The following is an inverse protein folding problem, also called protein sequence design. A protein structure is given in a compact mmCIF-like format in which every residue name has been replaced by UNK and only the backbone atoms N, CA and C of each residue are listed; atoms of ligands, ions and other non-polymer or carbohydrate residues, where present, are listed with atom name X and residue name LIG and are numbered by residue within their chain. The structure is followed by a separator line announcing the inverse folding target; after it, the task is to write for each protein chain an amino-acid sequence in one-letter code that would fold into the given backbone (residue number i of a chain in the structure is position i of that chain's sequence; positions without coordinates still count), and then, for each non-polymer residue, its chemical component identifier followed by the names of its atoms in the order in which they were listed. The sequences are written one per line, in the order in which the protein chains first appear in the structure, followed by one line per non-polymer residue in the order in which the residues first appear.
data_IF_111325306390
#
_entry.id   IF_111325306390
#
_cell.length_a   1.000
_cell.length_b   1.000
_cell.length_c   1.000
_cell.angle_alpha   90.00
_cell.angle_beta   90.00
_cell.angle_gamma   90.00
#
_symmetry.space_group_name_H-M   'P 1'
#
loop_
_entity.id
_entity.type
_entity.pdbx_description
1 polymer ?
#
# COMPACT_ATOMS: atom_id res chain seq x y z
N UNK A 1 8.76 4.33 23.05
CA UNK A 1 9.20 4.21 21.16
C UNK A 1 8.55 5.35 20.64
N UNK A 2 7.27 6.11 21.73
CA UNK A 2 7.12 7.81 20.34
C UNK A 2 8.26 8.72 19.99
N UNK A 3 9.21 8.96 20.94
CA UNK A 3 10.66 9.32 21.03
C UNK A 3 11.20 8.78 19.52
N UNK A 4 11.36 7.50 19.54
CA UNK A 4 12.27 6.69 18.54
C UNK A 4 11.45 7.46 17.16
N UNK A 5 10.14 7.00 17.05
CA UNK A 5 9.66 7.10 16.06
C UNK A 5 10.11 9.11 15.57
N UNK A 6 9.74 9.43 16.43
CA UNK A 6 9.46 11.19 16.32
C UNK A 6 11.06 11.56 15.04
N UNK A 7 12.10 10.44 16.18
CA UNK A 7 13.73 10.71 15.60
C UNK A 7 13.71 10.17 14.19
N UNK A 8 13.19 9.40 14.31
CA UNK A 8 13.11 8.79 12.55
C UNK A 8 12.75 9.29 11.44
N UNK A 9 11.24 9.96 11.84
CA UNK A 9 10.51 10.88 11.16
C UNK A 9 11.33 12.34 10.44
N UNK A 10 12.28 12.38 11.37
CA UNK A 10 13.37 14.29 11.38
C UNK A 10 14.42 13.33 10.88
N UNK A 11 14.99 12.10 11.10
CA UNK A 11 16.22 11.80 9.91
C UNK A 11 15.86 10.96 8.32
N UNK A 12 14.84 10.60 8.12
CA UNK A 12 14.23 10.33 7.41
C UNK A 12 13.41 12.00 6.22
N UNK A 13 14.20 11.93 5.35
CA UNK A 13 13.68 13.46 4.84
C UNK A 13 12.58 12.52 3.49
N UNK A 14 11.58 12.35 4.26
CA UNK A 14 9.98 12.03 3.71
C UNK A 14 9.69 12.95 2.50
N UNK A 15 10.15 14.12 2.15
CA UNK A 15 9.57 15.03 1.35
C UNK A 15 10.04 14.37 -0.14
N UNK A 16 10.29 13.40 -0.52
CA UNK A 16 10.92 12.44 -1.75
C UNK A 16 9.22 11.57 -2.25
N UNK A 17 8.95 10.94 -0.82
CA UNK A 17 7.82 10.38 -1.00
C UNK A 17 6.55 10.90 -0.80
N UNK A 18 6.31 12.39 -0.50
CA UNK A 18 5.33 13.09 -0.64
C UNK A 18 5.33 13.37 -2.36
N UNK A 19 6.13 13.90 -2.44
CA UNK A 19 6.17 14.34 -3.89
C UNK A 19 5.72 12.78 -4.97
N UNK A 20 6.07 11.88 -4.87
CA UNK A 20 6.12 10.31 -5.84
C UNK A 20 4.48 10.43 -5.30
N UNK A 21 4.09 10.39 -4.33
CA UNK A 21 2.16 9.96 -3.75
C UNK A 21 1.83 10.98 -4.29
N UNK A 22 1.92 12.08 -4.67
CA UNK A 22 1.27 13.06 -5.71
C UNK A 22 1.05 12.63 -6.70
N UNK A 23 2.47 12.54 -7.57
CA UNK A 23 2.49 12.50 -8.64
C UNK A 23 1.49 10.84 -8.99
N UNK A 24 1.73 10.13 -8.79
CA UNK A 24 0.94 8.41 -8.45
C UNK A 24 -0.65 9.06 -8.35
N UNK A 25 -1.15 9.99 -7.22
CA UNK A 25 -2.70 9.82 -7.29
C UNK A 25 -2.97 10.75 -8.60
N UNK A 26 -2.22 11.22 -9.35
CA UNK A 26 -2.54 12.05 -10.50
C UNK A 26 -2.71 11.07 -11.87
N UNK A 27 -1.69 10.18 -11.76
CA UNK A 27 -1.56 9.41 -12.72
C UNK A 27 -2.84 8.33 -12.91
N UNK A 28 -3.36 7.87 -11.50
CA UNK A 28 -4.46 6.62 -10.78
C UNK A 28 -5.42 7.72 -11.49
N UNK A 29 -5.49 9.25 -11.23
CA UNK A 29 -6.90 10.03 -11.59
C UNK A 29 -7.22 10.18 -13.04
N UNK A 30 -5.97 9.92 -14.19
CA UNK A 30 -6.24 9.85 -15.20
C UNK A 30 -6.03 9.26 -16.20
N UNK A 31 -5.50 7.99 -15.13
CA UNK A 31 -6.24 6.33 -16.10
C UNK A 31 -7.41 6.21 -15.65
N UNK A 32 -8.18 6.55 -14.67
CA UNK A 32 -9.48 6.29 -14.36
C UNK A 32 -10.24 7.19 -15.51
N UNK A 33 -10.18 8.40 -15.90
CA UNK A 33 -10.45 9.31 -16.75
C UNK A 33 -10.31 8.89 -18.00
N UNK A 34 -9.56 8.40 -18.21
CA UNK A 34 -8.77 7.64 -19.78
C UNK A 34 -10.31 6.48 -19.80
N UNK A 35 -10.08 5.49 -19.00
CA UNK A 35 -11.01 4.54 -18.58
C UNK A 35 -12.72 5.00 -18.99
N UNK A 36 -12.99 6.10 -18.17
CA UNK A 36 -14.40 6.72 -18.46
C UNK A 36 -14.98 7.15 -19.77
N UNK A 37 -13.60 7.83 -20.46
CA UNK A 37 -13.83 8.47 -22.10
C UNK A 37 -13.94 7.12 -22.85
N UNK A 38 -13.00 6.17 -22.75
CA UNK A 38 -13.14 5.14 -23.53
C UNK A 38 -14.50 4.66 -23.79
N UNK A 39 -15.23 4.20 -22.13
CA UNK A 39 -16.29 3.53 -22.04
C UNK A 39 -17.87 4.52 -22.92
N UNK A 40 -17.33 6.20 -22.93
CA UNK A 40 -18.48 6.96 -24.12
C UNK A 40 -18.00 6.64 -25.43
N UNK A 41 -16.84 6.21 -25.65
CA UNK A 41 -16.61 6.56 -26.89
C UNK A 41 -17.04 5.29 -27.64
N UNK A 42 -16.89 3.93 -26.87
CA UNK A 42 -16.88 2.56 -27.53
C UNK A 42 -18.43 1.87 -27.18
N UNK A 43 -19.13 2.02 -26.33
CA UNK A 43 -20.41 2.22 -25.78
C UNK A 43 -20.42 0.59 -25.19
N UNK A 44 -19.16 0.09 -24.95
CA UNK A 44 -19.19 -1.27 -23.68
C UNK A 44 -19.14 -0.71 -22.52
N UNK A 45 -20.04 -0.84 -22.04
CA UNK A 45 -19.96 -0.92 -20.30
C UNK A 45 -19.13 -1.21 -19.47
N UNK A 46 -17.88 -0.90 -19.41
CA UNK A 46 -16.71 -1.11 -18.22
C UNK A 46 -17.09 -1.24 -17.38
N UNK A 47 -17.82 -0.09 -16.39
CA UNK A 47 -18.33 0.31 -15.47
C UNK A 47 -20.07 -0.08 -15.48
N UNK A 48 -20.07 -1.62 -15.24
CA UNK A 48 -21.74 -1.86 -14.96
C UNK A 48 -22.11 -1.73 -14.08
N UNK A 49 -21.62 -1.58 -12.90
CA UNK A 49 -21.88 -1.07 -11.23
C UNK A 49 -21.44 -0.24 -10.69
N UNK A 50 -21.72 0.39 -10.04
CA UNK A 50 -20.63 1.18 -8.44
C UNK A 50 -20.05 0.44 -8.43
N UNK A 51 -20.20 -0.56 -7.67
CA UNK A 51 -19.36 -1.41 -7.20
C UNK A 51 -18.16 -1.70 -8.02
N UNK A 52 -18.06 -2.19 -9.55
CA UNK A 52 -16.86 -2.21 -9.97
C UNK A 52 -16.34 -1.02 -10.28
N UNK A 53 -16.36 0.37 -9.76
CA UNK A 53 -15.67 1.29 -9.56
C UNK A 53 -14.97 1.53 -8.57
N UNK A 54 -15.64 1.07 -7.58
CA UNK A 54 -14.54 1.22 -6.54
C UNK A 54 -13.62 0.15 -6.43
N UNK A 55 -13.97 -1.15 -6.76
CA UNK A 55 -13.21 -1.78 -6.85
C UNK A 55 -11.79 -2.05 -7.89
N UNK A 56 -12.14 -1.08 -9.55
CA UNK A 56 -11.02 -0.83 -10.06
C UNK A 56 -10.01 0.03 -9.13
N UNK A 57 -10.98 0.89 -8.88
CA UNK A 57 -10.06 1.81 -8.48
C UNK A 57 -9.56 1.46 -7.10
N UNK A 58 -9.90 0.86 -5.87
CA UNK A 58 -8.92 0.58 -5.06
C UNK A 58 -8.69 -0.44 -5.20
N UNK A 59 -8.24 -1.42 -6.29
CA UNK A 59 -6.85 -2.21 -7.09
C UNK A 59 -5.81 -1.55 -7.53
N UNK A 60 -5.73 -0.26 -8.48
CA UNK A 60 -4.99 0.56 -8.64
C UNK A 60 -4.64 1.10 -7.54
N UNK A 61 -4.91 1.79 -6.61
CA UNK A 61 -4.39 2.62 -5.32
C UNK A 61 -3.73 1.43 -4.39
N UNK A 62 -4.13 0.23 -3.80
CA UNK A 62 -3.67 -0.45 -2.88
C UNK A 62 -2.25 -1.23 -4.30
N UNK A 63 -2.68 -1.51 -5.28
CA UNK A 63 -1.61 -2.51 -6.18
C UNK A 63 -0.67 -1.13 -5.83
N UNK A 64 -0.51 0.34 -6.36
CA UNK A 64 0.65 1.35 -6.72
C UNK A 64 1.27 1.64 -5.02
N UNK A 65 0.36 1.84 -4.19
CA UNK A 65 0.58 1.94 -2.95
C UNK A 65 1.59 1.14 -2.16
N UNK A 66 1.55 -0.58 -2.12
CA UNK A 66 1.94 -1.44 -2.13
C UNK A 66 3.45 -1.39 -2.92
N UNK A 67 3.63 -1.47 -3.77
CA UNK A 67 5.06 -0.87 -4.34
C UNK A 67 6.13 -0.04 -3.98
N UNK A 68 5.87 1.25 -3.57
CA UNK A 68 5.99 2.74 -2.39
C UNK A 68 6.11 1.91 -1.53
N UNK A 69 5.39 1.08 -0.76
CA UNK A 69 5.81 0.34 0.63
C UNK A 69 6.90 -0.04 0.49
N UNK A 70 7.20 -1.14 -0.19
CA UNK A 70 8.24 -1.78 -0.84
C UNK A 70 9.76 -0.65 -0.64
N UNK A 71 9.10 -0.02 -1.73
CA UNK A 71 10.65 1.23 -2.03
C UNK A 71 10.96 1.88 -0.60
N UNK A 72 10.14 2.29 0.39
CA UNK A 72 9.95 2.69 1.57
C UNK A 72 10.75 1.93 2.37
N UNK A 73 10.84 0.64 2.25
CA UNK A 73 11.43 -0.49 3.21
C UNK A 73 12.30 -0.97 2.79
N UNK A 74 13.02 -0.72 1.53
CA UNK A 74 14.62 -1.03 0.91
C UNK A 74 15.51 0.69 1.25
N UNK A 75 14.61 1.59 1.50
CA UNK A 75 15.45 2.83 1.80
C UNK A 75 15.64 3.13 3.28
N UNK A 76 14.45 2.83 3.85
CA UNK A 76 14.24 2.93 5.35
C UNK A 76 15.11 1.58 5.74
N UNK A 77 15.04 0.69 5.79
CA UNK A 77 15.93 -0.41 6.38
C UNK A 77 17.11 -0.82 5.56
N UNK A 78 16.89 -1.53 4.33
CA UNK A 78 17.86 -2.23 3.39
C UNK A 78 18.98 -1.23 3.55
N UNK A 79 18.88 0.30 3.28
CA UNK A 79 20.00 1.26 3.00
C UNK A 79 21.05 1.26 4.41
N UNK A 80 20.37 1.36 5.02
CA UNK A 80 20.84 1.39 6.24
C UNK A 80 21.66 -0.07 7.03
N UNK A 81 21.30 -1.28 6.67
CA UNK A 81 21.70 -2.36 7.02
C UNK A 81 22.62 -2.74 5.97
N UNK A 82 23.01 -2.18 4.75
CA UNK A 82 24.38 -2.18 3.44
C UNK A 82 24.73 -1.14 3.41
N UNK A 83 24.77 -0.14 4.51
CA UNK A 83 25.86 0.76 4.28
C UNK A 83 26.72 1.18 5.92
N UNK A 84 26.86 -0.36 6.02
CA UNK A 84 27.53 -0.57 7.77
C UNK A 84 27.56 0.56 8.57
N UNK A 85 26.02 0.90 9.05
CA UNK A 85 25.55 1.31 10.15
C UNK A 85 25.49 0.52 11.28
N UNK A 86 25.78 -0.64 11.12
CA UNK A 86 25.76 -1.81 11.74
C UNK A 86 26.28 -1.24 12.97
N UNK A 87 27.62 -1.20 13.01
CA UNK A 87 28.68 -0.69 14.13
C UNK A 87 28.07 -0.05 14.99
N UNK A 88 27.57 1.35 14.44
CA UNK A 88 26.78 2.34 15.47
C UNK A 88 25.49 1.75 16.11
N UNK A 89 24.60 0.90 15.76
CA UNK A 89 23.73 0.33 16.52
C UNK A 89 24.12 -1.08 17.26
N UNK A 90 25.78 -1.07 17.29
CA UNK A 90 26.72 -2.01 18.19
C UNK A 90 26.25 -1.31 19.22
N UNK A 91 26.81 0.32 19.31
CA UNK A 91 27.22 1.09 20.35
C UNK A 91 25.84 1.68 21.23
N UNK A 92 24.97 1.34 20.99
CA UNK A 92 23.32 1.67 21.05
C UNK A 92 23.14 1.16 22.55
N UNK A 93 22.64 1.31 23.44
CA UNK A 93 22.78 0.61 24.72
C UNK A 93 20.93 -0.03 24.57
N UNK A 94 20.12 0.08 23.41
CA UNK A 94 19.05 -0.52 23.32
C UNK A 94 18.67 -1.49 22.30
N UNK A 95 17.92 -2.39 23.29
CA UNK A 95 17.30 -3.51 22.59
C UNK A 95 17.18 -3.35 20.63
N UNK A 96 18.12 -4.11 20.25
CA UNK A 96 17.98 -3.86 18.56
C UNK A 96 16.23 -3.99 18.03
N UNK A 97 15.73 -5.09 19.10
CA UNK A 97 14.36 -5.60 18.30
C UNK A 97 13.12 -4.14 18.19
N UNK A 98 13.76 -3.42 19.45
CA UNK A 98 12.69 -1.83 19.31
C UNK A 98 13.09 -1.16 18.66
N UNK A 99 14.06 -1.10 17.95
CA UNK A 99 14.32 -0.04 17.05
C UNK A 99 14.01 -1.03 15.59
N UNK A 100 14.14 -2.24 15.25
CA UNK A 100 13.45 -2.78 14.15
C UNK A 100 12.06 -2.54 14.42
N UNK A 101 10.99 -2.74 15.20
CA UNK A 101 9.81 -2.62 15.70
C UNK A 101 8.80 -1.13 15.47
N UNK A 102 10.27 -0.17 15.89
CA UNK A 102 9.69 1.16 15.97
C UNK A 102 9.55 1.73 13.96
N UNK A 103 10.69 1.51 13.31
CA UNK A 103 11.03 1.00 11.42
C UNK A 103 10.10 0.75 10.73
N UNK A 104 9.23 -0.63 11.18
CA UNK A 104 8.23 -0.89 10.76
C UNK A 104 6.93 -0.55 11.08
N UNK A 105 6.58 -0.07 12.11
CA UNK A 105 5.61 0.71 12.74
C UNK A 105 5.33 1.93 12.03
N UNK A 106 6.81 2.70 11.75
CA UNK A 106 6.57 3.88 10.57
C UNK A 106 6.06 3.29 9.43
N UNK A 107 6.88 2.77 8.94
CA UNK A 107 6.54 2.26 7.61
C UNK A 107 5.27 1.43 7.49
N UNK A 108 4.50 0.83 8.39
CA UNK A 108 3.12 0.73 8.41
C UNK A 108 2.04 1.84 8.06
N UNK A 109 2.23 2.70 9.65
CA UNK A 109 1.54 3.59 10.43
C UNK A 109 1.49 4.65 8.52
N UNK A 110 2.71 5.17 7.73
CA UNK A 110 2.87 5.83 6.72
C UNK A 110 1.95 5.51 5.55
N UNK A 111 2.26 4.53 5.50
CA UNK A 111 1.55 3.82 4.07
C UNK A 111 -0.22 3.00 4.22
N UNK A 112 -0.52 3.22 5.22
CA UNK A 112 -1.62 2.71 5.69
C UNK A 112 -1.97 4.55 5.63
N UNK A 113 -1.73 5.73 6.28
CA UNK A 113 -2.21 6.78 6.25
C UNK A 113 -2.30 7.38 4.48
N UNK A 114 -0.71 6.96 3.72
CA UNK A 114 -1.59 7.13 2.32
C UNK A 114 -2.15 6.46 1.54
N UNK A 115 -3.00 5.05 2.17
CA UNK A 115 -3.97 4.67 1.20
C UNK A 115 -4.98 5.07 1.27
N UNK A 116 -5.38 5.72 2.88
CA UNK A 116 -6.28 6.12 3.04
C UNK A 116 -6.86 7.40 2.15
N UNK A 117 -5.84 8.75 2.63
CA UNK A 117 -5.60 9.82 1.64
C UNK A 117 -5.68 9.49 0.34
N UNK A 118 -5.59 8.51 -0.32
CA UNK A 118 -5.57 8.57 -1.63
C UNK A 118 -6.60 8.13 -1.96
N UNK A 119 -7.18 7.24 -1.32
CA UNK A 119 -9.11 6.63 -1.21
C UNK A 119 -9.75 7.91 -1.49
N UNK A 120 -9.38 8.86 -0.25
CA UNK A 120 -10.71 9.81 0.15
C UNK A 120 -10.25 10.79 -1.09
N UNK A 121 -9.21 11.33 -1.53
CA UNK A 121 -9.10 11.76 -2.90
C UNK A 121 -9.09 11.45 -4.45
N UNK A 122 -8.90 10.24 -4.55
CA UNK A 122 -9.73 10.09 -5.39
C UNK A 122 -11.37 9.45 -6.26
N UNK A 123 -11.91 9.13 -4.98
CA UNK A 123 -13.67 9.10 -4.63
C UNK A 123 -13.88 10.37 -4.40
N UNK A 124 -13.79 11.64 -3.96
CA UNK A 124 -13.87 13.44 -4.57
C UNK A 124 -13.29 13.63 -5.69
N UNK A 125 -12.44 13.58 -6.43
CA UNK A 125 -11.59 14.21 -7.69
C UNK A 125 -13.00 13.48 -8.56
N UNK A 126 -13.57 11.96 -8.36
CA UNK A 126 -14.04 11.61 -9.41
C UNK A 126 -15.59 12.27 -9.05
N UNK A 127 -16.36 12.33 -7.99
CA UNK A 127 -17.71 12.98 -7.95
C UNK A 127 -17.59 14.21 -8.48
N UNK A 128 -16.39 14.79 -7.92
CA UNK A 128 -16.32 16.15 -8.75
C UNK A 128 -16.31 16.09 -10.40
N UNK A 129 -15.07 15.29 -11.21
CA UNK A 129 -15.35 15.31 -12.49
C UNK A 129 -16.84 14.63 -12.95
N UNK A 130 -17.64 14.17 -12.35
CA UNK A 130 -18.85 14.03 -12.41
C UNK A 130 -20.08 14.75 -12.93
N UNK A 131 -20.11 15.71 -11.71
CA UNK A 131 -20.85 16.51 -11.36
C UNK A 131 -20.47 17.60 -12.66
N UNK A 132 -19.20 17.66 -13.01
CA UNK A 132 -18.87 19.18 -14.06
C UNK A 132 -18.72 18.28 -15.98
N UNK A 133 -18.61 17.08 -15.66
CA UNK A 133 -18.66 16.40 -17.35
C UNK A 133 -19.91 15.66 -17.80
N UNK A 134 -20.49 15.30 -16.51
CA UNK A 134 -21.80 14.21 -16.42
C UNK A 134 -21.65 13.15 -17.09
N UNK A 135 -20.72 12.29 -16.24
CA UNK A 135 -19.73 11.14 -17.36
C UNK A 135 -20.55 10.13 -16.75
N UNK A 136 -21.16 9.88 -15.95
CA UNK A 136 -21.99 8.85 -15.22
C UNK A 136 -23.84 9.43 -15.17
N UNK A 137 -24.96 8.37 -15.61
CA UNK A 137 -26.15 9.11 -14.71
C UNK A 137 -26.51 7.92 -13.59
N UNK A 138 -25.75 7.46 -13.10
CA UNK A 138 -25.13 6.05 -12.05
C UNK A 138 -25.02 7.06 -10.58
N UNK A 139 -25.25 8.06 -10.64
CA UNK A 139 -24.57 8.69 -9.01
C UNK A 139 -25.82 8.98 -7.97
N UNK A 140 -27.10 8.62 -8.47
CA UNK A 140 -28.49 8.44 -7.68
C UNK A 140 -28.34 7.22 -7.12
N UNK A 141 -27.30 7.05 -6.11
CA UNK A 141 -27.75 6.25 -4.89
C UNK A 141 -28.17 6.88 -3.46
N UNK A 142 -29.45 6.16 -2.83
CA UNK A 142 -29.55 7.14 -1.51
C UNK A 142 -28.52 6.66 -0.59
N UNK A 143 -28.26 7.84 0.20
CA UNK A 143 -27.15 7.73 1.42
C UNK A 143 -27.04 6.49 2.14
N UNK A 144 -27.77 5.62 2.34
CA UNK A 144 -27.66 4.42 2.92
C UNK A 144 -26.36 3.16 2.58
N UNK A 145 -26.22 3.15 1.22
CA UNK A 145 -25.24 2.37 0.94
C UNK A 145 -23.79 2.90 0.77
N UNK A 146 -24.17 3.92 0.56
CA UNK A 146 -22.49 4.72 0.27
C UNK A 146 -21.21 4.37 1.79
N UNK A 147 -22.53 4.35 3.19
CA UNK A 147 -21.26 4.21 3.94
C UNK A 147 -21.03 2.97 4.18
N UNK A 148 -21.22 1.65 3.83
CA UNK A 148 -21.59 0.56 4.16
C UNK A 148 -19.61 0.09 3.42
N UNK A 149 -20.36 0.57 1.43
CA UNK A 149 -18.90 1.00 1.08
C UNK A 149 -17.47 1.44 1.30
N UNK A 150 -17.90 2.34 1.98
CA UNK A 150 -16.25 3.16 2.47
C UNK A 150 -16.20 2.27 3.73
N UNK A 151 -16.71 1.92 4.40
CA UNK A 151 -16.35 0.85 5.68
C UNK A 151 -15.57 -0.24 5.20
N UNK A 152 -15.60 -1.03 3.88
CA UNK A 152 -15.44 -1.87 3.27
C UNK A 152 -14.27 -1.60 3.02
N UNK A 153 -13.96 -0.36 2.22
CA UNK A 153 -12.54 -0.44 1.73
C UNK A 153 -11.29 0.72 2.62
N UNK A 154 -11.97 0.72 3.54
CA UNK A 154 -11.62 1.11 4.45
C UNK A 154 -10.64 -0.33 5.57
N UNK A 155 -11.42 -0.99 5.50
CA UNK A 155 -10.75 -2.72 6.13
C UNK A 155 -10.37 -3.24 5.14
N UNK A 156 -10.47 -2.91 3.92
CA UNK A 156 -9.47 -4.04 2.72
C UNK A 156 -8.08 -2.85 2.82
N UNK A 157 -7.92 -1.37 2.98
CA UNK A 157 -6.87 -1.08 2.87
C UNK A 157 -5.81 -1.25 4.17
N UNK A 158 -6.50 -1.78 5.48
CA UNK A 158 -6.13 -1.79 6.07
C UNK A 158 -4.90 -3.22 5.97
N UNK A 159 -5.83 -4.14 5.56
CA UNK A 159 -5.53 -5.65 5.22
C UNK A 159 -4.31 -5.49 4.24
N UNK A 160 -4.56 -4.70 3.27
CA UNK A 160 -3.71 -4.57 1.98
C UNK A 160 -2.05 -3.81 3.05
N UNK A 161 -2.17 -2.45 3.71
CA UNK A 161 -1.49 -2.14 4.52
C UNK A 161 -0.66 -2.97 5.26
N UNK A 162 -1.24 -4.18 5.71
CA UNK A 162 -0.57 -4.83 6.24
C UNK A 162 0.40 -6.33 5.61
N UNK A 163 -0.50 -6.30 4.38
CA UNK A 163 0.35 -7.15 3.17
C UNK A 163 1.97 -6.63 2.53
N UNK A 164 1.46 -5.19 2.75
CA UNK A 164 2.73 -4.49 1.74
C UNK A 164 4.03 -4.83 2.90
N UNK A 165 3.81 -5.17 4.05
CA UNK A 165 5.06 -5.43 4.77
C UNK A 165 5.93 -7.05 4.70
N UNK A 166 4.91 -7.97 3.49
CA UNK A 166 5.57 -9.09 3.42
C UNK A 166 6.78 -8.77 2.73
N UNK A 167 7.12 -7.70 1.72
CA UNK A 167 8.79 -7.75 0.90
C UNK A 167 9.64 -7.32 1.91
N UNK A 168 8.76 -7.44 3.02
CA UNK A 168 10.41 -6.76 3.95
C UNK A 168 11.34 -7.94 4.34
N UNK A 169 10.47 -9.12 3.90
CA UNK A 169 10.69 -10.77 4.06
C UNK A 169 12.18 -10.88 3.19
N UNK A 170 11.63 -10.29 1.99
CA UNK A 170 12.53 -11.16 1.29
C UNK A 170 13.54 -9.94 0.68
N UNK A 171 13.45 -8.70 1.16
CA UNK A 171 14.18 -7.66 1.38
C UNK A 171 15.40 -8.04 2.31
N UNK A 172 15.61 -8.44 3.68
CA UNK A 172 16.06 -8.98 4.22
C UNK A 172 17.26 -9.57 4.04
N UNK A 173 16.29 -11.21 3.59
CA UNK A 173 17.57 -12.34 3.39
C UNK A 173 18.59 -11.63 2.34
N UNK A 174 17.82 -11.18 1.42
CA UNK A 174 19.08 -10.76 0.36
C UNK A 174 20.10 -9.79 0.72
N UNK A 175 19.51 -8.64 1.72
CA UNK A 175 19.79 -7.10 1.93
C UNK A 175 19.92 -6.18 0.13
N UNK A 176 18.72 -6.66 -0.25
CA UNK A 176 18.74 -5.98 -1.82
C UNK A 176 17.26 -5.42 -2.25
N UNK A 177 17.73 -3.90 -2.17
CA UNK A 177 16.35 -3.13 -3.11
C UNK A 177 16.07 -3.88 -4.00
N UNK A 178 16.45 -4.44 -5.00
CA UNK A 178 15.70 -4.56 -6.34
C UNK A 178 14.80 -6.19 -5.78
N UNK A 179 15.18 -7.07 -5.10
CA UNK A 179 14.57 -8.10 -4.41
C UNK A 179 13.42 -7.59 -3.76
N UNK A 180 13.33 -6.58 -3.03
CA UNK A 180 11.87 -6.14 -2.42
C UNK A 180 11.12 -5.59 -3.30
N UNK A 181 11.20 -4.82 -4.26
CA UNK A 181 10.54 -4.40 -5.47
C UNK A 181 10.28 -5.32 -6.52
N UNK A 182 10.91 -6.55 -6.45
CA UNK A 182 10.52 -7.62 -7.25
C UNK A 182 8.98 -8.78 -6.31
N UNK A 183 9.44 -9.13 -5.52
CA UNK A 183 8.39 -9.49 -4.18
C UNK A 183 7.29 -8.84 -4.19
N UNK A 184 7.20 -6.82 -4.00
CA UNK A 184 5.87 -6.81 -3.90
C UNK A 184 5.43 -6.51 -5.03
N UNK A 185 6.02 -6.53 -6.22
CA UNK A 185 5.02 -6.76 -7.71
C UNK A 185 4.58 -8.32 -7.92
N UNK A 186 4.71 -9.12 -7.68
CA UNK A 186 4.81 -10.25 -7.38
C UNK A 186 3.24 -10.29 -6.89
N UNK A 187 3.34 -9.96 -5.09
CA UNK A 187 2.13 -9.99 -4.73
C UNK A 187 1.24 -8.69 -4.59
N UNK A 188 1.47 -7.38 -5.35
CA UNK A 188 -0.10 -7.11 -5.85
C UNK A 188 -0.64 -8.04 -7.34
N UNK A 189 0.73 -8.66 -8.19
CA UNK A 189 0.02 -9.56 -8.93
C UNK A 189 -1.38 -10.57 -8.80
N UNK A 190 -0.89 -11.23 -7.71
CA UNK A 190 -1.66 -12.37 -6.94
C UNK A 190 -2.74 -11.45 -6.40
N UNK A 191 -2.99 -10.31 -5.59
CA UNK A 191 -3.38 -9.87 -5.34
C UNK A 191 -4.62 -8.66 -5.72
N UNK A 192 -4.21 -8.80 -7.39
CA UNK A 192 -4.89 -7.93 -8.45
C UNK A 192 -5.45 -8.86 -9.45
N UNK A 193 -5.12 -10.17 -9.66
CA UNK A 193 -5.50 -10.97 -10.86
C UNK A 193 -6.31 -11.28 -10.84
N UNK A 194 -7.56 -10.35 -10.67
CA UNK A 194 -9.01 -10.81 -10.86
C UNK A 194 -9.91 -10.28 -11.28
N UNK A 195 -9.94 -9.81 -12.61
CA UNK A 195 -10.66 -8.90 -13.17
C UNK A 195 -11.41 -10.30 -13.91
N UNK A 196 -13.01 -10.10 -13.41
CA UNK A 196 -13.38 -11.49 -13.53
C UNK A 196 -15.05 -11.46 -13.01
N UNK A 197 -15.83 -11.70 -13.47
CA UNK A 197 -17.70 -10.88 -13.31
C UNK A 197 -18.12 -12.37 -12.25
N UNK A 198 -17.56 -13.35 -11.89
CA UNK A 198 -18.54 -14.37 -10.97
C UNK A 198 -17.76 -14.49 -9.95
N UNK A 199 -15.80 -15.11 -10.21
CA UNK A 199 -15.40 -14.96 -8.66
C UNK A 199 -13.84 -14.16 -8.57
N UNK A 200 -14.31 -13.05 -8.40
CA UNK A 200 -12.90 -12.34 -7.79
C UNK A 200 -12.45 -12.08 -6.57
N UNK A 201 -11.07 -12.83 -6.93
CA UNK A 201 -10.06 -13.04 -5.79
C UNK A 201 -9.54 -11.26 -4.92
N UNK A 202 -10.22 -10.20 -5.39
CA UNK A 202 -9.62 -9.28 -5.23
C UNK A 202 -10.96 -8.36 -4.33
N UNK A 203 -12.20 -9.36 -4.48
CA UNK A 203 -13.33 -9.03 -3.54
C UNK A 203 -13.23 -10.11 -2.33
N UNK A 204 -12.53 -10.90 -2.36
CA UNK A 204 -12.69 -12.04 -1.38
C UNK A 204 -11.57 -11.53 0.17
N UNK A 205 -12.20 -10.83 0.70
CA UNK A 205 -11.77 -10.32 1.75
C UNK A 205 -10.37 -11.61 2.44
N UNK A 206 -10.64 -12.92 2.47
CA UNK A 206 -9.65 -13.33 2.66
C UNK A 206 -8.32 -13.76 1.92
N UNK A 207 -8.19 -13.28 0.96
CA UNK A 207 -6.78 -12.81 0.46
C UNK A 207 -5.68 -12.00 0.96
N UNK A 208 -6.62 -11.18 0.99
CA UNK A 208 -5.66 -9.99 1.61
C UNK A 208 -5.57 -10.23 3.21
N UNK A 209 -6.24 -10.63 3.99
CA UNK A 209 -6.58 -11.03 5.32
C UNK A 209 -5.07 -11.80 5.47
N UNK A 210 -4.94 -13.01 4.89
CA UNK A 210 -4.61 -14.04 4.75
C UNK A 210 -2.67 -13.78 4.54
N UNK A 211 -2.29 -12.60 3.51
CA UNK A 211 -1.46 -12.04 3.12
C UNK A 211 -0.59 -11.20 4.50
N UNK A 212 -1.49 -10.82 5.01
CA UNK A 212 -1.26 -9.85 6.39
C UNK A 212 -1.16 -10.36 7.65
N UNK A 213 -1.65 -11.76 7.68
CA UNK A 213 -1.31 -12.31 8.49
C UNK A 213 -0.29 -13.36 9.02
N UNK A 214 0.35 -14.02 7.21
CA UNK A 214 1.14 -14.16 7.10
C UNK A 214 2.50 -12.85 7.52
N UNK A 215 2.34 -11.57 6.78
CA UNK A 215 2.92 -10.43 6.72
C UNK A 215 3.78 -10.26 8.60
N UNK A 216 2.58 -10.51 9.53
CA UNK A 216 3.11 -10.19 10.73
C UNK A 216 4.09 -11.25 11.02
N UNK A 217 3.86 -12.96 10.94
CA UNK A 217 4.59 -13.66 11.13
C UNK A 217 5.86 -13.57 11.06
N UNK A 218 5.93 -13.15 9.58
CA UNK A 218 7.37 -12.94 8.94
C UNK A 218 8.12 -12.11 9.93
N UNK A 219 7.37 -10.69 9.89
CA UNK A 219 7.46 -9.94 10.87
C UNK A 219 8.55 -10.00 12.08
N UNK A 220 7.17 -11.17 13.04
CA UNK A 220 7.57 -11.54 14.38
C UNK A 220 9.34 -12.36 14.06
N UNK A 221 9.48 -13.28 12.96
CA UNK A 221 10.25 -14.35 12.74
C UNK A 221 11.60 -13.49 12.44
N UNK A 222 11.22 -11.87 11.60
CA UNK A 222 12.59 -11.55 11.13
C UNK A 222 13.18 -10.81 12.43
N UNK A 223 12.02 -9.99 13.47
CA UNK A 223 12.87 -9.48 14.72
C UNK A 223 13.16 -10.45 16.27
N UNK A 224 12.61 -12.21 15.32
CA UNK A 224 13.65 -12.79 16.27
C UNK A 224 14.45 -13.22 15.72
N UNK A 225 15.08 -13.14 14.17
CA UNK A 225 15.91 -13.82 14.02
C UNK A 225 17.44 -12.75 13.65
N UNK A 226 17.19 -11.40 13.97
CA UNK A 226 17.64 -10.36 13.77
C UNK A 226 19.33 -10.69 14.51
N UNK A 227 19.21 -11.04 15.85
CA UNK A 227 20.17 -11.73 16.69
C UNK A 227 20.94 -12.60 15.94
N UNK A 228 20.80 -13.51 14.82
CA UNK A 228 21.59 -14.80 14.27
C UNK A 228 22.03 -13.95 12.86
N UNK A 229 20.93 -13.06 12.10
CA UNK A 229 22.09 -12.90 11.01
C UNK A 229 22.92 -12.76 10.69
N UNK A 230 23.54 -11.78 11.98
CA UNK A 230 25.15 -10.78 11.85
C UNK A 230 26.06 -12.37 12.56
N UNK A 231 26.03 -13.69 12.70
CA UNK A 231 27.00 -14.34 13.03
C UNK A 231 27.67 -15.14 11.95
N UNK A 232 27.17 -14.58 10.48
CA UNK A 232 27.58 -15.04 8.96
C UNK A 232 28.58 -14.61 8.38
#
# INVERSE_FOLDING_TARGET
MYQLIKLEFKKNKIGWYIKGAIIANIIILGMLCLLTVIEKVEGETIFRTFNDFFMISGILIRGTFTVFAAVLISKVIIDEFKNRTSLIMFSYPINRKKIMASKLLLIFSLTLVTMFFSTIIIIISFTGLNQFFHLTSILDLPNNYFVSEIISLMMFNLMAAGASLVPLYFGMIKFSTPATIISSLIIVMVTSSSIGSDFSLANIFYIPLALSIVAVIIILLSIRNINHIELG
#
